data_IF_680682872078
#
_entry.id   IF_680682872078
#
_cell.length_a   1.000
_cell.length_b   1.000
_cell.length_c   1.000
_cell.angle_alpha   90.00
_cell.angle_beta   90.00
_cell.angle_gamma   90.00
#
_symmetry.space_group_name_H-M   'P 1'
#
loop_
_entity.id
_entity.type
_entity.pdbx_description
1 polymer ?
#
# COMPACT_ATOMS: atom_id res chain seq x y z
N UNK A 1 22.53 -62.86 29.29
CA UNK A 1 21.63 -62.66 30.57
C UNK A 1 21.01 -61.95 30.92
N UNK A 2 19.65 -62.40 30.69
CA UNK A 2 18.65 -63.02 31.32
C UNK A 2 17.99 -61.60 32.17
N UNK A 3 17.01 -61.51 32.41
CA UNK A 3 15.77 -62.11 32.23
C UNK A 3 14.64 -61.20 32.12
N UNK A 4 13.28 -61.08 31.63
CA UNK A 4 12.22 -61.87 32.03
C UNK A 4 11.11 -61.26 32.84
N UNK A 5 10.50 -60.29 32.54
CA UNK A 5 9.05 -60.91 32.49
C UNK A 5 7.70 -60.83 33.63
N UNK A 6 6.45 -60.50 33.69
CA UNK A 6 5.61 -60.73 33.62
C UNK A 6 4.59 -59.91 33.19
N UNK A 7 3.16 -60.09 32.58
CA UNK A 7 1.72 -59.29 32.31
C UNK A 7 0.70 -60.02 33.55
N UNK A 8 -0.43 -59.13 34.05
CA UNK A 8 -1.20 -59.83 34.54
C UNK A 8 -2.58 -58.88 33.75
N UNK A 9 -3.55 -59.52 32.83
CA UNK A 9 -4.55 -58.99 32.18
C UNK A 9 -5.92 -58.92 33.70
N UNK A 10 -6.43 -58.51 34.05
CA UNK A 10 -7.72 -58.76 34.32
C UNK A 10 -9.21 -57.86 34.11
N UNK A 11 -9.74 -58.56 33.26
CA UNK A 11 -11.14 -58.35 32.96
C UNK A 11 -12.36 -57.83 33.69
N UNK A 12 -12.84 -57.18 33.78
CA UNK A 12 -14.32 -57.46 34.68
C UNK A 12 -15.41 -56.53 33.98
N UNK A 13 -16.55 -57.48 33.44
CA UNK A 13 -17.73 -57.24 32.73
C UNK A 13 -18.88 -56.85 33.76
N UNK A 14 -19.72 -55.11 33.50
CA UNK A 14 -20.86 -54.72 33.65
C UNK A 14 -21.67 -54.14 33.58
N UNK A 15 -22.40 -54.30 32.51
CA UNK A 15 -23.78 -53.92 32.41
C UNK A 15 -24.29 -52.58 32.45
N UNK A 16 -24.91 -51.94 31.85
CA UNK A 16 -25.68 -51.35 31.13
C UNK A 16 -27.14 -50.82 32.47
N UNK A 17 -27.12 -49.50 32.41
CA UNK A 17 -28.49 -48.71 33.01
C UNK A 17 -28.18 -47.44 32.21
N UNK A 18 -29.17 -47.32 30.96
CA UNK A 18 -29.39 -46.31 30.35
C UNK A 18 -30.33 -45.32 31.43
N UNK A 19 -29.67 -44.22 31.40
CA UNK A 19 -30.74 -42.97 32.15
C UNK A 19 -30.42 -41.35 31.35
N UNK A 20 -31.18 -41.26 30.66
CA UNK A 20 -31.80 -39.52 30.00
C UNK A 20 -31.20 -39.02 31.11
N UNK A 21 -29.96 -37.64 30.34
CA UNK A 21 -30.18 -36.56 31.34
C UNK A 21 -30.10 -35.48 30.10
N UNK A 22 -30.86 -35.00 30.28
CA UNK A 22 -31.26 -33.68 29.52
C UNK A 22 -30.55 -32.97 29.78
N UNK A 23 -29.28 -32.26 29.14
CA UNK A 23 -28.26 -30.92 29.41
C UNK A 23 -29.45 -29.90 28.80
N UNK A 24 -29.43 -29.23 29.53
CA UNK A 24 -29.66 -27.76 29.84
C UNK A 24 -29.12 -26.63 28.67
N UNK A 25 -28.90 -26.41 27.41
CA UNK A 25 -28.21 -25.11 26.70
C UNK A 25 -27.68 -24.11 27.72
N UNK A 26 -26.77 -24.32 27.49
CA UNK A 26 -26.06 -22.99 28.10
C UNK A 26 -25.88 -22.01 27.01
N UNK A 27 -26.81 -21.16 26.64
CA UNK A 27 -26.52 -20.01 26.39
C UNK A 27 -25.12 -19.27 26.25
N UNK A 28 -24.24 -19.07 24.89
CA UNK A 28 -23.27 -18.75 25.06
C UNK A 28 -23.50 -17.13 25.30
N UNK A 29 -23.10 -16.72 26.70
CA UNK A 29 -23.16 -15.15 27.21
C UNK A 29 -22.20 -14.63 25.84
N UNK A 30 -22.65 -13.30 25.20
CA UNK A 30 -21.83 -12.14 24.60
C UNK A 30 -20.52 -12.03 24.98
N UNK A 31 -19.87 -12.49 24.27
CA UNK A 31 -18.67 -12.25 24.51
C UNK A 31 -18.36 -10.66 24.82
N UNK A 32 -17.82 -10.36 26.20
CA UNK A 32 -17.76 -9.32 26.62
C UNK A 32 -16.96 -8.33 25.74
N UNK A 33 -16.88 -7.06 25.31
CA UNK A 33 -15.92 -6.49 24.47
C UNK A 33 -14.79 -6.43 25.32
N UNK A 34 -13.88 -6.56 24.68
CA UNK A 34 -12.64 -6.45 25.73
C UNK A 34 -12.37 -5.13 25.45
N UNK A 35 -11.56 -4.68 26.81
CA UNK A 35 -11.57 -3.19 27.28
C UNK A 35 -10.39 -2.88 26.59
N UNK A 36 -10.35 -2.08 25.64
CA UNK A 36 -9.34 -1.08 24.74
C UNK A 36 -7.90 -1.70 25.75
N UNK A 37 -7.08 -2.21 25.12
CA UNK A 37 -5.93 -2.74 25.64
C UNK A 37 -4.96 -1.34 25.95
N UNK A 38 -3.99 -1.89 27.10
CA UNK A 38 -3.90 -0.29 27.78
C UNK A 38 -2.41 0.35 26.86
N UNK A 39 -2.17 1.76 26.53
CA UNK A 39 -1.16 1.76 25.35
C UNK A 39 0.03 1.30 25.97
N UNK A 40 1.18 1.00 25.41
CA UNK A 40 2.70 0.38 26.10
C UNK A 40 3.18 1.58 26.34
N UNK A 41 3.86 1.48 27.68
CA UNK A 41 4.76 2.35 28.20
C UNK A 41 6.31 1.84 28.67
N UNK A 42 6.95 2.73 28.76
CA UNK A 42 8.72 2.34 28.71
C UNK A 42 8.94 1.17 29.58
N UNK A 43 9.47 0.07 29.11
CA UNK A 43 9.93 -0.94 30.14
C UNK A 43 8.91 -2.37 29.78
N UNK A 44 7.56 -2.20 28.83
CA UNK A 44 6.83 -2.99 28.78
C UNK A 44 7.22 -3.90 26.83
N UNK A 45 7.01 -4.74 26.78
CA UNK A 45 7.38 -5.64 26.18
C UNK A 45 6.27 -6.34 25.25
N UNK A 46 5.77 -6.85 24.13
CA UNK A 46 4.91 -7.71 23.61
C UNK A 46 4.48 -7.20 22.31
N UNK A 47 3.26 -7.95 21.50
CA UNK A 47 2.65 -7.11 20.69
C UNK A 47 2.43 -6.06 20.28
N UNK A 48 1.96 -5.09 21.37
CA UNK A 48 1.36 -3.83 21.50
C UNK A 48 2.81 -2.92 21.10
N UNK A 49 3.54 -3.22 21.71
CA UNK A 49 5.32 -2.93 21.51
C UNK A 49 5.86 -3.11 20.06
N UNK A 50 5.93 -3.81 19.46
CA UNK A 50 6.09 -4.20 17.99
C UNK A 50 5.13 -3.74 17.32
N UNK A 51 4.20 -3.37 17.23
CA UNK A 51 3.38 -2.52 16.53
C UNK A 51 3.43 -0.94 16.76
N UNK A 52 4.02 -0.27 17.46
CA UNK A 52 4.61 0.83 18.02
C UNK A 52 5.39 1.11 17.25
N UNK A 53 6.57 0.09 17.38
CA UNK A 53 8.35 0.12 16.64
C UNK A 53 7.35 0.01 15.16
N UNK A 54 6.59 -0.99 14.62
CA UNK A 54 6.41 -0.77 13.36
C UNK A 54 5.81 0.16 12.80
N UNK A 55 4.86 1.07 13.35
CA UNK A 55 4.41 1.76 13.03
C UNK A 55 5.29 3.41 12.89
N UNK A 56 6.26 3.30 14.05
CA UNK A 56 7.38 4.36 13.71
C UNK A 56 8.41 3.73 12.56
N UNK A 57 9.07 2.77 12.50
CA UNK A 57 9.48 2.33 11.21
C UNK A 57 8.75 2.77 9.97
N UNK A 58 7.43 2.55 9.88
CA UNK A 58 6.65 2.21 8.60
C UNK A 58 6.88 4.22 8.51
N UNK A 59 7.16 4.96 9.23
CA UNK A 59 6.56 6.57 9.34
C UNK A 59 8.50 7.20 8.97
N UNK A 60 9.67 6.04 8.75
CA UNK A 60 10.49 6.18 8.28
C UNK A 60 11.36 6.82 9.95
N UNK A 61 11.19 6.56 10.51
CA UNK A 61 11.79 6.29 11.96
C UNK A 61 12.90 4.93 12.10
N UNK A 62 14.40 5.82 12.11
CA UNK A 62 15.04 4.45 12.24
C UNK A 62 15.13 4.46 13.75
N UNK A 63 14.78 2.99 13.88
CA UNK A 63 14.61 1.96 15.07
C UNK A 63 15.98 1.25 15.06
N UNK A 64 16.90 1.37 16.41
CA UNK A 64 17.94 0.51 16.33
C UNK A 64 18.00 -0.62 17.03
N UNK A 65 17.98 -1.81 16.65
CA UNK A 65 17.08 -3.28 16.88
C UNK A 65 15.63 -3.52 16.13
N UNK A 66 15.37 -2.63 15.58
CA UNK A 66 13.68 -2.81 14.54
C UNK A 66 12.91 -3.02 15.64
N UNK A 67 11.97 -3.46 15.16
CA UNK A 67 10.48 -4.29 16.16
C UNK A 67 10.77 -4.97 16.57
N UNK A 68 11.84 -5.22 17.84
CA UNK A 68 12.13 -5.92 18.93
C UNK A 68 11.18 -6.47 20.55
N UNK A 69 9.85 -5.74 20.53
CA UNK A 69 9.19 -5.35 20.93
C UNK A 69 9.62 -5.34 22.54
N UNK A 70 10.25 -4.99 22.94
CA UNK A 70 10.71 -4.40 23.81
C UNK A 70 10.57 -2.31 23.64
N UNK A 71 9.72 -1.91 25.02
CA UNK A 71 9.83 -0.35 24.67
C UNK A 71 10.98 -0.28 25.52
N UNK A 72 12.24 0.24 25.10
CA UNK A 72 13.99 0.34 25.03
C UNK A 72 13.82 1.57 24.90
N UNK A 73 14.82 1.81 25.94
CA UNK A 73 15.41 3.38 25.56
C UNK A 73 15.44 3.78 24.33
N UNK A 74 15.27 3.10 23.23
CA UNK A 74 15.52 3.42 21.88
C UNK A 74 14.30 3.66 21.43
N UNK A 75 13.64 3.17 21.91
CA UNK A 75 12.08 3.21 21.20
C UNK A 75 11.54 4.28 22.13
N UNK A 76 11.53 4.87 22.82
CA UNK A 76 11.30 6.05 23.70
C UNK A 76 12.48 7.35 23.11
N UNK A 77 13.51 7.41 22.92
CA UNK A 77 14.32 7.90 21.79
C UNK A 77 13.29 8.47 20.70
N UNK A 78 13.41 7.56 19.94
CA UNK A 78 12.71 7.46 18.39
C UNK A 78 10.76 7.85 18.69
N UNK A 79 10.41 7.46 19.61
CA UNK A 79 8.78 8.23 19.51
C UNK A 79 8.91 9.46 19.97
N UNK A 80 9.92 10.31 20.76
CA UNK A 80 9.94 11.14 21.13
C UNK A 80 11.23 12.42 20.16
N UNK A 81 11.59 11.37 19.24
CA UNK A 81 11.80 12.53 17.75
C UNK A 81 10.49 12.38 16.90
N UNK A 82 10.08 11.40 16.68
CA UNK A 82 8.58 11.14 16.20
C UNK A 82 7.75 12.42 16.34
N UNK A 83 7.03 12.62 17.77
CA UNK A 83 6.60 13.45 18.39
C UNK A 83 6.75 15.03 18.33
N UNK A 84 8.36 15.21 18.05
CA UNK A 84 8.74 16.65 17.93
C UNK A 84 8.70 16.93 16.34
N UNK A 85 8.66 15.57 15.44
CA UNK A 85 8.58 15.58 13.85
C UNK A 85 7.32 15.90 13.49
N UNK A 86 6.11 15.70 14.38
CA UNK A 86 4.63 15.69 13.83
C UNK A 86 4.06 16.91 14.57
N UNK A 87 5.26 17.86 15.16
CA UNK A 87 4.28 19.05 15.85
C UNK A 87 3.95 18.85 17.69
N UNK A 88 4.13 17.93 18.29
CA UNK A 88 3.58 17.63 19.29
C UNK A 88 4.93 17.51 20.50
N UNK A 89 4.29 17.61 21.92
CA UNK A 89 5.27 17.87 22.66
C UNK A 89 6.10 16.94 22.60
N UNK A 90 7.17 16.58 22.64
CA UNK A 90 8.49 15.59 22.75
C UNK A 90 8.42 14.65 24.03
N UNK A 91 7.47 13.95 24.68
CA UNK A 91 7.72 13.34 25.86
C UNK A 91 8.18 11.83 25.91
N UNK A 92 8.52 11.50 24.51
CA UNK A 92 8.68 9.98 24.36
C UNK A 92 7.74 8.94 24.84
N UNK A 93 6.47 8.81 25.42
CA UNK A 93 5.57 8.43 25.95
C UNK A 93 4.59 8.38 25.01
N UNK A 94 3.92 6.92 24.59
CA UNK A 94 2.67 6.47 23.94
C UNK A 94 1.11 7.01 24.29
N UNK A 95 1.10 8.80 24.42
CA UNK A 95 -0.10 9.50 24.61
C UNK A 95 -1.23 8.51 23.85
N UNK A 96 -2.55 9.16 24.00
CA UNK A 96 -3.67 8.72 23.17
C UNK A 96 -3.41 9.66 21.80
N UNK A 97 -3.02 10.77 21.41
CA UNK A 97 -2.58 11.67 20.36
C UNK A 97 -1.90 11.05 19.92
N UNK A 98 -1.04 10.96 20.46
CA UNK A 98 0.30 10.24 19.56
C UNK A 98 0.01 8.52 19.22
N UNK A 99 -1.25 8.21 19.82
CA UNK A 99 -0.90 6.51 19.28
C UNK A 99 -2.47 6.67 18.25
N UNK A 100 -3.62 7.48 17.93
CA UNK A 100 -4.16 7.83 17.35
C UNK A 100 -3.65 8.20 15.68
N UNK A 101 -2.65 9.08 15.94
CA UNK A 101 -1.68 9.59 14.72
C UNK A 101 -0.86 8.27 14.54
N UNK A 102 -0.44 7.34 15.17
CA UNK A 102 0.22 6.47 14.51
C UNK A 102 -0.47 5.49 13.94
N UNK A 103 -2.04 5.37 13.79
CA UNK A 103 -2.81 4.55 13.77
C UNK A 103 -3.22 3.39 14.86
N UNK A 104 -2.60 3.61 15.96
CA UNK A 104 -2.37 2.39 16.55
C UNK A 104 -3.80 2.45 17.42
N UNK A 105 -4.58 2.96 17.41
CA UNK A 105 -5.88 3.15 18.26
C UNK A 105 -7.11 3.97 17.07
N UNK A 106 -7.87 3.63 16.99
CA UNK A 106 -9.40 4.01 16.01
C UNK A 106 -9.19 6.17 16.62
N UNK A 107 -9.22 6.50 15.94
CA UNK A 107 -9.63 7.95 16.03
C UNK A 107 -11.32 8.06 16.32
N UNK A 108 -11.30 9.25 17.21
CA UNK A 108 -12.84 9.16 18.08
C UNK A 108 -13.84 9.45 16.68
N UNK A 109 -14.77 8.92 16.67
CA UNK A 109 -15.64 8.65 15.50
C UNK A 109 -16.46 10.47 16.39
N UNK A 110 -17.19 11.39 15.35
CA UNK A 110 -18.10 12.53 15.83
C UNK A 110 -18.88 11.65 16.28
N UNK A 111 -19.41 12.13 17.80
CA UNK A 111 -20.49 11.53 18.02
C UNK A 111 -21.77 12.12 17.65
N UNK A 112 -22.61 11.17 16.84
CA UNK A 112 -23.61 11.50 15.55
C UNK A 112 -24.36 11.90 16.87
N UNK A 113 -24.98 13.05 16.19
CA UNK A 113 -26.21 14.30 17.07
C UNK A 113 -27.81 13.18 16.90
N UNK A 114 -28.18 12.44 17.80
CA UNK A 114 -29.38 11.91 17.19
C UNK A 114 -30.31 12.97 16.27
N UNK A 115 -30.32 12.40 15.34
CA UNK A 115 -31.29 12.89 14.62
C UNK A 115 -32.52 12.21 14.51
N UNK A 116 -34.07 12.37 14.85
CA UNK A 116 -34.73 11.97 15.04
C UNK A 116 -35.69 11.59 13.57
N UNK A 117 -35.93 10.43 13.43
CA UNK A 117 -36.10 9.76 12.41
C UNK A 117 -37.81 10.46 12.06
N UNK A 118 -37.68 10.93 10.82
CA UNK A 118 -38.76 11.14 10.11
C UNK A 118 -38.81 10.32 9.42
N UNK A 119 -40.70 9.68 9.02
CA UNK A 119 -40.91 8.49 8.47
C UNK A 119 -40.73 8.82 6.36
N UNK A 120 -40.09 7.41 5.80
CA UNK A 120 -40.24 8.04 4.41
C UNK A 120 -41.89 7.80 4.03
N UNK A 121 -41.66 8.39 2.65
CA UNK A 121 -42.78 7.66 2.35
C UNK A 121 -42.44 7.02 0.89
N UNK A 122 -43.54 5.96 0.90
CA UNK A 122 -42.70 5.22 -0.09
C UNK A 122 -42.76 5.58 -1.89
N UNK A 123 -41.93 5.40 -2.39
CA UNK A 123 -41.83 5.82 -4.09
C UNK A 123 -42.08 4.66 -4.75
N UNK A 124 -42.80 4.66 -5.41
CA UNK A 124 -43.68 3.88 -7.23
C UNK A 124 -42.53 3.69 -7.73
N UNK A 125 -42.28 2.59 -8.37
CA UNK A 125 -41.31 2.58 -9.60
C UNK A 125 -41.88 3.07 -10.51
N UNK A 126 -40.97 4.52 -11.26
CA UNK A 126 -41.08 5.12 -12.87
C UNK A 126 -40.79 3.97 -13.59
N UNK A 127 -41.44 3.88 -14.80
CA UNK A 127 -41.06 3.06 -16.03
C UNK A 127 -39.70 3.85 -16.64
N UNK A 128 -38.45 2.97 -17.02
CA UNK A 128 -37.31 2.94 -17.73
C UNK A 128 -37.90 3.35 -19.20
N UNK A 129 -37.60 4.20 -19.21
CA UNK A 129 -37.67 5.08 -21.51
C UNK A 129 -36.12 4.01 -22.27
N UNK A 130 -36.97 3.59 -22.76
CA UNK A 130 -35.62 2.33 -23.97
C UNK A 130 -34.73 3.95 -24.60
N UNK A 131 -33.24 3.12 -24.82
CA UNK A 131 -32.39 4.35 -25.02
C UNK A 131 -32.46 3.62 -26.97
N UNK A 132 -32.66 4.62 -27.59
CA UNK A 132 -32.38 4.16 -29.49
C UNK A 132 -30.45 3.91 -29.59
N UNK A 133 -30.57 2.79 -30.34
CA UNK A 133 -28.87 2.15 -30.41
C UNK A 133 -28.27 3.58 -31.53
N UNK A 134 -27.10 4.49 -30.52
CA UNK A 134 -26.10 5.43 -31.29
C UNK A 134 -25.38 4.40 -32.29
N UNK A 135 -25.28 5.52 -33.47
CA UNK A 135 -24.26 4.68 -34.68
C UNK A 135 -22.90 4.44 -33.64
N UNK A 136 -22.07 3.72 -34.56
CA UNK A 136 -20.52 3.19 -34.34
C UNK A 136 -19.95 4.31 -34.97
N UNK A 137 -19.13 5.19 -34.25
CA UNK A 137 -17.96 5.57 -35.16
C UNK A 137 -16.63 5.25 -35.78
N UNK A 138 -16.38 5.46 -37.15
CA UNK A 138 -15.70 5.01 -38.12
C UNK A 138 -14.06 4.87 -37.38
N UNK A 139 -13.84 3.63 -37.58
CA UNK A 139 -12.10 3.46 -36.63
C UNK A 139 -11.43 4.58 -37.93
N UNK A 140 -10.73 5.42 -37.36
CA UNK A 140 -9.72 5.69 -38.31
C UNK A 140 -8.55 5.08 -38.11
N UNK A 141 -7.84 4.37 -38.25
CA UNK A 141 -6.50 3.38 -38.08
C UNK A 141 -5.46 4.63 -38.26
N UNK A 142 -5.11 4.69 -37.03
CA UNK A 142 -3.43 5.26 -36.89
C UNK A 142 -2.63 4.36 -36.79
N UNK A 143 -2.09 4.26 -38.07
CA UNK A 143 -0.70 2.93 -37.78
C UNK A 143 -0.04 3.51 -36.50
N UNK A 144 0.34 2.62 -35.39
CA UNK A 144 1.88 2.81 -34.52
C UNK A 144 2.66 3.34 -34.64
N UNK A 145 3.36 4.65 -34.15
CA UNK A 145 4.43 5.19 -33.94
C UNK A 145 5.29 4.34 -33.61
N UNK A 146 6.14 3.64 -33.79
CA UNK A 146 7.15 2.93 -33.04
C UNK A 146 8.00 3.47 -32.11
N UNK A 147 7.60 3.83 -30.46
CA UNK A 147 7.95 4.47 -29.97
C UNK A 147 9.74 3.84 -29.49
N UNK A 148 10.50 4.48 -30.10
CA UNK A 148 12.08 3.68 -29.32
C UNK A 148 12.02 4.17 -28.28
N UNK A 149 11.24 3.22 -27.08
CA UNK A 149 11.77 2.78 -25.95
C UNK A 149 13.23 2.63 -25.65
N UNK A 150 13.95 3.84 -25.30
CA UNK A 150 14.98 4.01 -24.71
C UNK A 150 14.98 3.01 -23.16
N UNK A 151 15.93 1.69 -22.99
CA UNK A 151 15.60 0.99 -21.96
C UNK A 151 15.49 2.40 -20.45
N UNK A 152 14.51 1.77 -19.77
CA UNK A 152 14.75 2.89 -18.33
C UNK A 152 15.84 2.97 -17.37
N UNK A 153 16.61 2.21 -17.99
CA UNK A 153 17.91 2.08 -16.93
C UNK A 153 19.07 2.57 -17.49
N UNK A 154 19.16 3.31 -18.81
CA UNK A 154 20.38 3.39 -19.80
C UNK A 154 20.33 5.04 -19.17
N UNK A 155 21.20 5.01 -18.08
CA UNK A 155 21.97 6.65 -18.32
C UNK A 155 21.94 7.69 -18.99
N UNK A 156 21.79 9.16 -18.90
CA UNK A 156 21.29 9.61 -19.70
C UNK A 156 22.19 10.76 -19.55
N UNK A 157 23.72 11.28 -20.25
CA UNK A 157 24.50 11.40 -19.89
C UNK A 157 24.32 12.73 -18.65
N UNK A 158 24.78 12.66 -17.36
CA UNK A 158 24.34 13.77 -16.37
C UNK A 158 23.09 13.79 -15.57
N UNK A 159 22.37 12.69 -15.77
CA UNK A 159 20.93 12.20 -14.81
C UNK A 159 21.16 10.82 -14.09
N UNK A 160 20.34 10.68 -13.18
CA UNK A 160 19.88 9.85 -12.68
C UNK A 160 19.20 8.67 -13.03
N UNK A 161 18.95 7.40 -12.73
CA UNK A 161 18.11 6.41 -13.11
C UNK A 161 16.86 6.32 -12.00
N UNK A 162 16.16 6.10 -12.27
CA UNK A 162 14.84 5.71 -11.20
C UNK A 162 15.13 4.93 -10.12
N UNK A 163 16.18 3.83 -10.59
CA UNK A 163 16.41 2.78 -9.30
C UNK A 163 17.71 3.84 -8.70
N UNK A 164 18.48 4.61 -8.93
CA UNK A 164 19.49 5.49 -8.57
C UNK A 164 19.40 6.85 -7.67
N UNK A 165 17.88 7.07 -7.72
CA UNK A 165 17.22 8.17 -6.77
C UNK A 165 17.70 7.56 -5.35
N UNK A 166 18.22 9.18 -4.64
CA UNK A 166 18.92 8.91 -3.21
C UNK A 166 17.97 9.16 -2.57
N UNK A 167 18.13 8.43 -1.51
CA UNK A 167 17.36 8.36 -0.06
C UNK A 167 18.27 8.93 0.81
N UNK A 168 17.00 9.42 2.03
CA UNK A 168 17.55 9.91 3.07
C UNK A 168 18.45 9.32 3.93
N UNK A 169 19.30 9.47 4.80
CA UNK A 169 20.60 9.42 5.26
C UNK A 169 22.13 8.55 4.49
N UNK A 170 21.62 8.54 2.87
CA UNK A 170 22.84 8.30 2.20
C UNK A 170 23.90 9.08 1.90
N UNK A 171 25.17 8.71 1.06
CA UNK A 171 25.82 9.70 0.93
C UNK A 171 26.68 9.13 -0.43
N UNK A 172 26.72 10.21 -1.39
CA UNK A 172 26.65 9.62 -3.13
C UNK A 172 26.58 10.87 -3.76
N UNK A 173 27.16 10.28 -5.11
CA UNK A 173 27.12 11.13 -6.05
C UNK A 173 26.16 11.65 -6.38
N UNK A 174 24.97 10.96 -6.43
CA UNK A 174 23.80 11.21 -6.70
C UNK A 174 23.16 12.45 -5.47
N UNK A 175 23.30 12.17 -4.44
CA UNK A 175 22.83 13.21 -3.29
C UNK A 175 23.43 14.48 -3.56
N UNK A 176 24.61 14.61 -4.17
CA UNK A 176 25.74 15.93 -4.74
C UNK A 176 24.91 16.40 -5.78
N UNK A 177 24.30 15.46 -6.75
CA UNK A 177 23.66 16.24 -8.02
C UNK A 177 22.72 16.80 -7.41
N UNK A 178 21.81 15.93 -6.86
CA UNK A 178 20.37 16.99 -6.00
C UNK A 178 20.55 17.88 -5.66
N UNK A 179 21.38 18.33 -4.57
CA UNK A 179 21.99 19.10 -3.79
C UNK A 179 22.47 20.61 -4.75
N UNK A 180 23.39 20.05 -5.99
CA UNK A 180 23.51 21.21 -6.77
C UNK A 180 22.39 21.54 -8.11
N UNK A 181 21.32 20.82 -7.97
CA UNK A 181 20.60 21.04 -8.65
C UNK A 181 19.48 22.14 -8.12
N UNK A 182 19.15 21.60 -6.42
CA UNK A 182 18.80 22.61 -5.63
C UNK A 182 19.18 23.92 -5.75
N UNK A 183 20.26 24.02 -5.39
CA UNK A 183 21.45 24.98 -5.93
C UNK A 183 20.95 25.94 -6.58
N UNK A 184 21.21 25.31 -7.75
CA UNK A 184 20.79 25.61 -9.32
C UNK A 184 19.58 26.29 -9.31
N UNK A 185 18.29 25.70 -8.68
CA UNK A 185 16.82 26.44 -8.71
C UNK A 185 16.83 27.29 -7.50
N UNK A 186 17.86 28.01 -6.99
CA UNK A 186 17.75 29.05 -5.82
C UNK A 186 17.09 28.51 -4.91
N UNK A 187 16.99 27.43 -4.23
CA UNK A 187 17.08 26.70 -3.36
C UNK A 187 18.81 26.48 -2.36
N UNK A 188 18.76 27.08 -1.25
CA UNK A 188 18.95 27.10 0.18
C UNK A 188 19.39 25.79 0.39
N UNK A 189 20.83 24.93 0.13
CA UNK A 189 21.00 24.11 1.01
C UNK A 189 21.96 24.05 2.09
N UNK A 190 21.90 24.11 3.33
CA UNK A 190 22.48 24.46 4.15
C UNK A 190 23.67 23.40 4.42
N UNK A 191 25.48 23.77 4.01
CA UNK A 191 26.57 23.16 4.15
C UNK A 191 26.80 22.91 2.71
N UNK A 192 25.52 23.05 1.54
CA UNK A 192 26.28 23.16 0.53
C UNK A 192 25.79 21.68 -0.37
N UNK A 193 26.44 21.18 -1.20
CA UNK A 193 26.36 20.11 -1.98
C UNK A 193 27.54 19.02 -1.71
N UNK A 194 27.24 18.81 -0.19
CA UNK A 194 28.21 17.59 0.64
C UNK A 194 27.80 16.40 0.41
N UNK A 195 26.97 16.30 -0.82
CA UNK A 195 27.08 14.57 -0.89
C UNK A 195 25.99 13.90 -0.02
N UNK A 196 25.72 14.71 1.24
CA UNK A 196 25.12 13.93 2.57
C UNK A 196 23.38 14.40 2.61
N UNK A 197 22.32 13.33 2.19
CA UNK A 197 21.19 13.21 2.66
C UNK A 197 20.36 13.07 4.08
N UNK A 198 20.90 14.10 4.68
CA UNK A 198 20.65 14.75 5.82
C UNK A 198 19.74 15.77 5.77
N UNK A 199 18.94 16.11 7.02
CA UNK A 199 18.35 17.07 7.59
C UNK A 199 18.22 18.39 6.39
N UNK A 200 19.47 18.96 5.99
CA UNK A 200 19.38 20.15 5.60
C UNK A 200 19.00 19.86 4.00
N UNK A 201 19.10 18.69 3.47
CA UNK A 201 18.90 18.43 1.97
C UNK A 201 17.06 17.85 2.01
N UNK A 202 16.55 17.31 3.10
CA UNK A 202 15.09 17.05 3.32
C UNK A 202 14.50 18.58 3.46
N UNK A 203 15.34 19.27 4.01
CA UNK A 203 14.56 20.99 4.56
C UNK A 203 14.65 21.62 3.03
N UNK A 204 15.48 21.63 2.08
CA UNK A 204 15.56 21.87 1.25
C UNK A 204 14.32 21.66 -0.47
N UNK A 205 14.73 20.19 -0.19
CA UNK A 205 13.82 19.51 -0.94
C UNK A 205 12.44 20.19 -0.90
N UNK A 206 11.96 19.93 0.60
CA UNK A 206 10.58 20.63 0.82
C UNK A 206 10.33 21.59 0.47
N UNK A 207 11.40 22.60 0.91
CA UNK A 207 11.12 24.60 0.34
C UNK A 207 11.33 23.85 -1.40
N UNK A 208 12.16 23.47 -2.18
CA UNK A 208 11.85 23.17 -3.66
C UNK A 208 10.37 22.55 -4.36
N UNK A 209 9.65 21.70 -3.42
CA UNK A 209 8.52 21.00 -3.53
C UNK A 209 7.59 21.78 -3.59
N UNK A 210 7.52 22.61 -2.42
CA UNK A 210 6.14 23.99 -2.50
C UNK A 210 6.25 24.78 -3.44
N UNK A 211 7.78 25.31 -3.49
CA UNK A 211 7.74 26.23 -4.55
C UNK A 211 7.04 25.89 -5.92
N UNK A 212 7.23 24.70 -6.34
CA UNK A 212 6.98 23.99 -7.54
C UNK A 212 5.49 23.54 -7.49
N UNK A 213 4.82 23.51 -6.31
CA UNK A 213 3.31 23.14 -6.78
C UNK A 213 3.45 21.60 -6.13
N UNK A 214 4.28 21.01 -5.72
CA UNK A 214 4.77 19.24 -5.40
C UNK A 214 4.10 19.16 -4.01
N UNK A 215 4.37 17.82 -3.91
CA UNK A 215 3.89 17.23 -2.61
C UNK A 215 4.76 17.55 -1.70
N UNK A 216 5.09 18.07 -0.61
CA UNK A 216 6.08 18.63 0.44
C UNK A 216 6.88 17.78 1.09
N UNK A 217 6.99 16.20 0.80
CA UNK A 217 7.68 14.95 0.76
C UNK A 217 9.31 15.45 1.36
N UNK A 218 10.03 16.21 1.16
CA UNK A 218 11.41 15.98 1.50
C UNK A 218 12.05 14.57 1.35
N UNK A 219 11.17 14.03 0.35
CA UNK A 219 12.21 13.31 -0.68
C UNK A 219 12.32 13.08 -2.44
N UNK A 220 13.22 12.50 -2.90
CA UNK A 220 13.30 12.76 -4.14
C UNK A 220 12.49 11.87 -5.15
N UNK A 221 10.89 11.90 -4.94
CA UNK A 221 10.58 11.18 -5.70
C UNK A 221 10.47 11.68 -7.24
N UNK A 222 9.51 10.87 -7.60
CA UNK A 222 9.68 11.10 -9.35
C UNK A 222 9.67 12.66 -9.44
N UNK A 223 8.46 12.90 -9.47
CA UNK A 223 7.99 14.76 -9.79
C UNK A 223 8.80 15.47 -9.50
N UNK A 224 9.35 15.21 -8.34
CA UNK A 224 10.61 16.23 -7.87
C UNK A 224 11.95 16.27 -8.51
N UNK A 225 12.64 14.68 -8.98
CA UNK A 225 13.28 14.73 -9.44
C UNK A 225 13.59 14.76 -10.96
N UNK A 226 11.86 14.96 -11.70
CA UNK A 226 12.13 15.13 -13.39
C UNK A 226 12.34 17.16 -12.74
N UNK A 227 11.83 17.53 -11.84
CA UNK A 227 11.46 18.94 -11.75
C UNK A 227 12.65 19.93 -11.15
N UNK A 228 13.62 18.73 -10.96
CA UNK A 228 14.88 19.33 -10.61
C UNK A 228 15.64 19.33 -11.68
N UNK A 229 15.28 18.50 -12.41
CA UNK A 229 16.16 18.28 -13.99
C UNK A 229 17.49 16.84 -13.60
N UNK A 230 17.07 15.78 -12.57
CA UNK A 230 18.19 15.11 -12.84
C UNK A 230 17.31 13.64 -13.14
N UNK A 231 16.32 13.57 -13.28
CA UNK A 231 15.60 12.52 -14.03
C UNK A 231 14.98 13.29 -15.33
N UNK A 232 15.04 12.56 -16.73
CA UNK A 232 14.33 12.60 -18.17
C UNK A 232 12.91 13.07 -17.52
N UNK A 233 12.10 14.00 -18.55
CA UNK A 233 10.49 13.47 -18.64
C UNK A 233 10.26 12.23 -18.30
N UNK A 234 8.84 11.53 -17.56
CA UNK A 234 8.68 10.59 -17.74
C UNK A 234 8.03 9.90 -18.92
N UNK A 235 7.89 10.53 -19.85
CA UNK A 235 7.08 10.14 -20.86
C UNK A 235 7.80 10.00 -21.70
N UNK A 236 9.32 10.22 -21.70
CA UNK A 236 10.62 9.96 -22.45
C UNK A 236 11.61 8.47 -21.98
N UNK A 237 10.64 8.68 -20.10
CA UNK A 237 11.23 7.04 -19.89
C UNK A 237 10.47 5.99 -20.56
N UNK A 238 9.19 6.65 -20.86
CA UNK A 238 8.36 5.31 -21.03
C UNK A 238 6.90 5.10 -20.28
N UNK A 239 7.53 6.03 -18.79
CA UNK A 239 6.68 5.65 -17.50
C UNK A 239 5.11 6.18 -18.03
N UNK A 240 3.96 5.88 -17.70
CA UNK A 240 2.88 6.51 -18.11
C UNK A 240 2.81 7.07 -16.88
N UNK A 241 1.91 8.53 -17.05
CA UNK A 241 1.29 9.10 -16.04
C UNK A 241 0.06 8.57 -15.45
N UNK A 242 0.44 7.83 -14.29
CA UNK A 242 -1.23 7.52 -13.64
C UNK A 242 -1.32 8.82 -12.38
N UNK A 243 -3.17 8.51 -12.48
CA UNK A 243 -3.54 9.57 -11.79
C UNK A 243 -3.91 9.33 -10.51
N UNK A 244 -4.75 8.21 -10.30
CA UNK A 244 -4.84 7.53 -8.65
C UNK A 244 -3.95 6.24 -8.83
N UNK A 245 -4.13 6.13 -7.22
CA UNK A 245 -3.37 5.14 -6.40
C UNK A 245 -3.96 4.27 -6.54
N UNK A 246 -3.51 2.52 -6.55
CA UNK A 246 -4.30 1.56 -6.87
C UNK A 246 -5.46 1.17 -5.71
N UNK A 247 -5.32 1.45 -4.60
CA UNK A 247 -6.04 1.33 -3.44
C UNK A 247 -6.22 2.54 -3.02
N UNK A 248 -6.70 2.62 -1.28
CA UNK A 248 -7.26 3.36 -0.56
C UNK A 248 -7.81 3.37 0.26
N UNK A 249 -7.37 3.49 1.82
CA UNK A 249 -7.62 3.61 3.26
C UNK A 249 -6.55 2.87 3.78
N UNK A 250 -6.84 2.11 4.14
CA UNK A 250 -6.07 1.28 5.74
C UNK A 250 -5.08 0.27 4.73
N UNK A 251 -3.69 0.70 4.33
CA UNK A 251 -3.18 0.05 3.46
C UNK A 251 -1.62 0.37 3.74
N UNK A 252 -0.22 -0.34 3.85
CA UNK A 252 0.74 0.04 3.67
C UNK A 252 1.80 -0.45 2.77
N UNK A 253 2.54 -0.07 2.07
CA UNK A 253 4.00 -0.46 0.76
C UNK A 253 5.25 -0.32 1.24
N UNK A 254 6.31 -0.85 0.87
CA UNK A 254 7.21 -0.23 0.66
C UNK A 254 7.75 -1.02 -0.66
N UNK A 255 9.21 -0.52 -0.83
CA UNK A 255 9.68 -0.79 -2.23
C UNK A 255 10.61 -2.29 -1.85
N UNK A 256 9.83 -3.10 -2.56
CA UNK A 256 10.04 -4.59 -2.81
C UNK A 256 10.64 -5.33 -4.48
N UNK A 257 10.95 -4.45 -4.60
CA UNK A 257 11.30 -4.50 -6.34
C UNK A 257 12.52 -5.64 -6.02
N UNK A 258 12.45 -6.23 -6.99
CA UNK A 258 13.42 -7.16 -7.27
C UNK A 258 13.97 -8.17 -5.88
N UNK A 259 13.26 -8.23 -5.00
CA UNK A 259 13.21 -8.86 -3.84
C UNK A 259 12.86 -10.32 -4.03
N UNK A 260 14.20 -11.35 -3.33
CA UNK A 260 13.87 -12.71 -3.87
C UNK A 260 12.61 -13.44 -3.45
N UNK A 261 12.41 -13.88 -4.46
CA UNK A 261 11.26 -14.99 -4.30
C UNK A 261 11.20 -16.32 -4.13
N UNK A 262 10.41 -17.34 -3.85
CA UNK A 262 10.47 -18.54 -3.79
C UNK A 262 10.66 -19.21 -5.61
N UNK A 263 11.46 -20.10 -5.04
CA UNK A 263 11.57 -20.68 -7.37
C UNK A 263 13.38 -19.62 -7.72
N UNK A 264 13.76 -18.88 -7.03
CA UNK A 264 14.64 -18.19 -7.49
C UNK A 264 14.19 -16.72 -8.78
N UNK A 265 13.13 -16.64 -8.32
CA UNK A 265 12.26 -15.58 -9.19
C UNK A 265 12.79 -13.85 -8.62
N UNK A 266 12.37 -12.99 -8.94
CA UNK A 266 12.71 -11.89 -8.35
C UNK A 266 11.25 -11.26 -8.46
N UNK A 267 10.78 -10.42 -7.41
CA UNK A 267 9.74 -9.46 -7.42
C UNK A 267 9.99 -8.80 -8.93
N UNK A 268 8.53 -8.00 -9.58
CA UNK A 268 8.27 -7.57 -10.44
C UNK A 268 7.27 -6.92 -10.53
N UNK A 269 7.06 -6.12 -9.06
CA UNK A 269 5.88 -5.76 -8.66
C UNK A 269 6.35 -4.71 -7.06
N UNK A 270 5.01 -4.00 -6.95
CA UNK A 270 4.89 -3.69 -5.90
C UNK A 270 3.82 -4.30 -4.31
N UNK A 271 4.12 -4.73 -3.84
CA UNK A 271 3.10 -5.21 -2.92
C UNK A 271 2.35 -4.27 -2.01
N UNK A 272 1.30 -3.95 -1.97
CA UNK A 272 0.25 -3.09 -0.98
C UNK A 272 -0.48 -3.84 -0.42
N UNK A 273 -0.17 -3.86 1.16
CA UNK A 273 -0.59 -4.94 2.42
C UNK A 273 -2.02 -3.75 2.77
N UNK A 274 -2.65 -4.62 2.66
CA UNK A 274 -4.19 -3.87 3.24
C UNK A 274 -4.84 -5.25 3.61
N UNK A 275 -6.44 -4.59 4.20
CA UNK A 275 -7.52 -5.85 4.49
C UNK A 275 -7.89 -6.41 3.29
N UNK A 276 -8.44 -7.34 4.02
CA UNK A 276 -9.49 -8.08 2.45
C UNK A 276 -10.75 -7.54 2.22
N UNK A 277 -11.13 -7.20 0.93
CA UNK A 277 -12.01 -6.63 0.61
C UNK A 277 -12.04 -5.02 0.52
N UNK A 278 -10.71 -4.27 0.94
CA UNK A 278 -10.43 -2.90 0.11
C UNK A 278 -10.52 -2.77 -1.12
N UNK A 279 -10.95 -1.83 -1.80
CA UNK A 279 -11.19 -1.04 -2.89
C UNK A 279 -10.25 -1.33 -3.88
N UNK A 280 -9.77 -1.53 -5.09
CA UNK A 280 -9.19 -1.17 -6.19
C UNK A 280 -9.26 -0.83 -6.82
N UNK A 281 -8.36 0.38 -7.43
CA UNK A 281 -9.05 0.96 -8.19
C UNK A 281 -8.37 1.32 -9.45
N UNK A 282 -8.68 1.40 -10.92
CA UNK A 282 -8.16 1.93 -12.02
C UNK A 282 -7.19 2.70 -11.88
N UNK A 283 -5.97 2.54 -12.42
CA UNK A 283 -5.04 3.69 -12.34
C UNK A 283 -4.74 4.73 -13.40
N UNK A 284 -5.27 4.61 -14.76
CA UNK A 284 -5.68 5.59 -15.64
C UNK A 284 -6.94 4.85 -16.39
N UNK A 285 -7.74 5.97 -16.97
CA UNK A 285 -8.36 5.53 -18.13
C UNK A 285 -7.68 4.42 -18.71
N UNK A 286 -9.02 3.18 -19.73
CA UNK A 286 -8.12 1.98 -19.92
C UNK A 286 -9.15 1.20 -20.38
N UNK A 287 -8.75 -0.18 -20.44
CA UNK A 287 -9.87 -1.61 -20.71
C UNK A 287 -8.90 -3.10 -19.92
N UNK A 288 -9.66 -3.62 -19.66
CA UNK A 288 -9.85 -5.08 -19.36
C UNK A 288 -9.27 -5.81 -20.42
N UNK A 289 -7.89 -6.17 -20.59
CA UNK A 289 -7.79 -7.10 -21.56
C UNK A 289 -7.58 -8.61 -21.14
N UNK A 290 -7.17 -8.72 -20.29
CA UNK A 290 -7.33 -9.61 -19.28
C UNK A 290 -7.55 -10.07 -18.37
N UNK A 291 -7.72 -11.69 -17.75
CA UNK A 291 -8.34 -11.90 -16.33
C UNK A 291 -8.17 -12.86 -16.16
N UNK A 292 -7.56 -13.11 -14.96
CA UNK A 292 -7.38 -14.55 -14.45
C UNK A 292 -8.30 -15.20 -13.16
N UNK A 293 -8.67 -16.31 -13.64
CA UNK A 293 -9.25 -17.31 -12.00
C UNK A 293 -8.13 -17.60 -10.76
N UNK A 294 -9.09 -18.15 -9.86
CA UNK A 294 -8.55 -18.70 -8.45
C UNK A 294 -7.43 -19.90 -9.33
N UNK A 295 -7.60 -20.54 -9.98
CA UNK A 295 -7.07 -21.59 -10.76
C UNK A 295 -5.69 -21.47 -10.98
N UNK A 296 -5.45 -19.58 -11.12
CA UNK A 296 -4.17 -19.35 -11.37
C UNK A 296 -3.29 -19.55 -9.84
N UNK A 297 -2.43 -20.69 -10.11
CA UNK A 297 -1.43 -20.90 -8.66
C UNK A 297 -0.76 -19.88 -8.11
N UNK A 298 -0.18 -19.02 -9.07
CA UNK A 298 0.64 -17.81 -8.69
C UNK A 298 0.10 -16.45 -8.18
N UNK A 299 -0.82 -15.95 -9.00
CA UNK A 299 -1.57 -14.78 -9.70
C UNK A 299 -2.64 -14.82 -8.49
N UNK A 300 -3.52 -16.21 -8.71
CA UNK A 300 -5.21 -15.86 -8.73
C UNK A 300 -5.67 -15.47 -8.83
N UNK A 301 -7.06 -14.68 -8.68
CA UNK A 301 -7.39 -13.50 -8.90
C UNK A 301 -6.99 -12.26 -9.48
N UNK A 302 -6.65 -12.28 -11.18
CA UNK A 302 -5.92 -10.86 -11.60
C UNK A 302 -6.41 -10.61 -12.56
N UNK A 303 -6.58 -9.50 -12.96
CA UNK A 303 -6.57 -7.86 -14.36
C UNK A 303 -5.45 -7.93 -14.81
N UNK A 304 -5.69 -7.39 -16.05
CA UNK A 304 -4.38 -6.32 -16.75
C UNK A 304 -5.43 -5.48 -17.29
N UNK A 305 -4.87 -4.14 -17.28
CA UNK A 305 -5.61 -3.06 -17.09
C UNK A 305 -4.77 -2.39 -18.25
N UNK A 306 -5.20 -2.00 -19.48
CA UNK A 306 -4.12 -1.71 -20.54
C UNK A 306 -4.62 -0.29 -20.87
N UNK A 307 -4.26 0.52 -20.95
CA UNK A 307 -4.15 1.77 -21.35
C UNK A 307 -4.16 2.07 -22.78
N UNK A 308 -4.29 3.12 -23.97
CA UNK A 308 -4.03 3.21 -24.98
C UNK A 308 -2.97 3.22 -25.68
N UNK A 309 -1.60 3.68 -25.22
CA UNK A 309 -0.48 3.49 -25.25
C UNK A 309 -0.30 2.12 -25.60
N UNK A 310 -0.82 0.84 -25.05
CA UNK A 310 -0.18 -0.20 -25.10
C UNK A 310 0.05 -0.16 -23.34
N UNK A 311 0.73 0.07 -22.33
CA UNK A 311 1.16 0.52 -21.66
C UNK A 311 -0.16 -0.53 -20.40
N UNK A 312 0.32 -1.52 -19.56
CA UNK A 312 -0.71 -2.20 -19.24
C UNK A 312 -0.49 -2.68 -16.91
N UNK A 313 -1.11 -2.26 -16.75
CA UNK A 313 -1.15 -2.67 -14.78
C UNK A 313 -1.86 -4.02 -14.96
N UNK A 314 -0.84 -4.46 -13.84
CA UNK A 314 -1.16 -5.91 -13.65
C UNK A 314 -2.02 -5.70 -12.25
N UNK A 315 -3.00 -6.49 -11.85
CA UNK A 315 -3.45 -6.57 -10.11
C UNK A 315 -3.70 -7.99 -9.86
N UNK A 316 -2.72 -8.79 -8.82
CA UNK A 316 -3.04 -9.97 -8.37
C UNK A 316 -3.24 -10.21 -7.14
N UNK A 317 -3.64 -11.17 -6.80
CA UNK A 317 -4.32 -12.10 -5.35
C UNK A 317 -5.44 -11.25 -4.93
N UNK A 318 -6.57 -10.46 -6.23
CA UNK A 318 -7.69 -9.96 -5.61
C UNK A 318 -8.72 -11.31 -4.86
N UNK A 319 -9.55 -10.99 -4.24
CA UNK A 319 -10.63 -11.39 -3.08
C UNK A 319 -11.61 -11.71 -4.37
N UNK A 320 -12.27 -10.54 -5.32
CA UNK A 320 -13.09 -10.82 -6.52
C UNK A 320 -12.51 -9.96 -7.51
N UNK A 321 -13.42 -9.89 -8.73
CA UNK A 321 -13.38 -8.65 -9.21
C UNK A 321 -15.32 -7.34 -8.82
N UNK A 322 -14.85 -6.10 -9.43
CA UNK A 322 -16.07 -5.36 -9.03
C UNK A 322 -17.18 -5.94 -10.16
N UNK A 323 -18.01 -5.76 -10.07
CA UNK A 323 -19.60 -6.16 -10.55
C UNK A 323 -19.86 -5.46 -11.62
N UNK A 324 -19.90 -6.25 -12.97
CA UNK A 324 -19.45 -5.20 -14.11
C UNK A 324 -18.29 -5.41 -15.05
N UNK A 325 -17.33 -5.89 -14.17
CA UNK A 325 -15.91 -5.57 -14.65
C UNK A 325 -16.10 -6.95 -15.45
N UNK A 326 -15.20 -7.17 -16.54
CA UNK A 326 -15.29 -8.19 -17.33
C UNK A 326 -13.89 -8.06 -18.83
N UNK A 327 -13.41 -9.07 -19.38
CA UNK A 327 -12.47 -9.02 -20.46
C UNK A 327 -13.17 -7.91 -21.46
N UNK A 328 -12.61 -6.81 -21.96
CA UNK A 328 -13.07 -5.86 -22.97
C UNK A 328 -13.71 -4.66 -22.05
N UNK A 329 -14.37 -5.08 -20.63
CA UNK A 329 -14.56 -3.48 -19.83
C UNK A 329 -14.22 -2.18 -20.16
N UNK A 330 -14.51 -1.44 -20.68
CA UNK A 330 -13.85 -0.12 -20.94
C UNK A 330 -13.91 0.71 -18.81
N UNK A 331 -13.15 1.53 -18.39
CA UNK A 331 -12.57 1.92 -17.54
C UNK A 331 -12.21 3.17 -17.18
N UNK A 332 -12.75 4.11 -16.20
CA UNK A 332 -11.87 5.32 -15.94
C UNK A 332 -10.74 5.03 -14.65
N UNK A 333 -10.20 6.01 -15.03
CA UNK A 333 -9.20 6.05 -13.69
C UNK A 333 -10.12 6.70 -12.45
N UNK A 334 -9.52 5.97 -11.36
CA UNK A 334 -10.45 6.14 -9.95
C UNK A 334 -11.79 4.95 -9.81
N UNK A 335 -12.00 4.60 -11.01
CA UNK A 335 -13.22 3.21 -10.93
C UNK A 335 -12.64 2.04 -10.18
N UNK A 336 -13.80 1.48 -9.52
CA UNK A 336 -13.70 -0.02 -8.89
C UNK A 336 -13.32 -1.08 -9.72
N UNK A 337 -12.05 -1.79 -9.60
CA UNK A 337 -11.96 -2.66 -10.79
C UNK A 337 -11.90 -4.47 -10.33
N UNK A 338 -11.78 -4.14 -8.88
CA UNK A 338 -11.93 -5.06 -7.98
C UNK A 338 -11.75 -5.19 -6.52
N UNK A 339 -11.33 -6.03 -5.58
CA UNK A 339 -11.04 -6.25 -4.14
C UNK A 339 -9.99 -6.66 -3.58
N UNK A 340 -9.27 -6.42 -3.05
CA UNK A 340 -7.63 -6.56 -2.40
C UNK A 340 -8.41 -8.16 -1.53
N UNK A 341 -7.59 -9.35 -1.72
CA UNK A 341 -7.60 -10.62 -1.30
C UNK A 341 -6.06 -11.03 -0.97
N UNK A 342 -6.08 -12.51 -0.86
CA UNK A 342 -5.06 -13.23 -0.78
C UNK A 342 -4.91 -15.03 -1.68
N UNK A 343 -5.32 -14.24 -2.64
CA UNK A 343 -5.89 -15.71 -3.51
C UNK A 343 -4.72 -15.85 -4.58
N UNK A 344 -4.54 -16.90 -5.08
CA UNK A 344 -2.95 -17.84 -5.73
C UNK A 344 -2.28 -18.11 -4.28
N UNK A 345 -0.93 -17.73 -4.48
CA UNK A 345 -0.07 -17.69 -3.45
C UNK A 345 0.43 -16.63 -2.49
N UNK A 346 -0.65 -16.12 -2.63
CA UNK A 346 -0.20 -14.92 -1.11
C UNK A 346 -0.67 -15.56 0.20
N UNK A 347 0.51 -15.44 1.07
CA UNK A 347 0.26 -15.89 2.30
C UNK A 347 -0.56 -14.66 2.95
N UNK A 348 -0.67 -13.58 2.71
CA UNK A 348 -1.40 -12.61 3.16
C UNK A 348 -2.12 -11.78 2.48
N UNK A 349 -3.16 -10.92 2.85
CA UNK A 349 -4.24 -10.27 2.04
C UNK A 349 -3.25 -8.74 1.57
N UNK A 350 -3.06 -9.05 0.53
CA UNK A 350 -2.36 -7.48 -0.41
C UNK A 350 -2.68 -7.34 -1.91
N UNK A 351 -2.47 -6.53 -2.83
CA UNK A 351 -2.24 -5.90 -3.80
C UNK A 351 -0.92 -6.14 -4.37
N UNK A 352 -0.67 -7.24 -5.18
CA UNK A 352 0.66 -7.41 -5.80
C UNK A 352 0.18 -6.44 -7.20
N UNK A 353 1.24 -5.32 -7.46
CA UNK A 353 0.93 -4.25 -8.75
C UNK A 353 1.83 -4.11 -9.51
N UNK A 354 1.78 -4.57 -10.34
CA UNK A 354 2.88 -4.10 -11.65
C UNK A 354 2.44 -3.28 -12.62
N UNK A 355 3.89 -2.33 -13.38
CA UNK A 355 3.71 -1.57 -14.05
C UNK A 355 4.46 -2.06 -15.54
N UNK A 356 3.92 -1.81 -16.73
CA UNK A 356 4.29 -2.49 -17.75
C UNK A 356 4.53 -1.40 -19.32
N UNK A 357 5.50 -0.81 -19.37
CA UNK A 357 5.25 0.72 -20.36
C UNK A 357 5.09 -0.04 -21.35
N UNK A 358 4.44 0.40 -22.64
CA UNK A 358 4.22 0.18 -23.88
C UNK A 358 3.99 -1.75 -23.96
N UNK A 359 3.48 -2.26 -22.91
CA UNK A 359 3.11 -3.33 -22.80
C UNK A 359 4.61 -4.89 -22.86
N UNK A 360 5.68 -3.98 -22.52
CA UNK A 360 7.05 -4.25 -22.44
C UNK A 360 7.02 -5.12 -21.00
N UNK A 361 8.69 -5.12 -20.61
CA UNK A 361 9.12 -5.11 -19.49
C UNK A 361 8.77 -5.04 -17.96
N UNK A 362 8.70 -5.26 -16.66
CA UNK A 362 7.99 -4.51 -15.90
C UNK A 362 9.40 -3.27 -15.23
N UNK A 363 8.55 -2.64 -15.06
CA UNK A 363 9.45 -1.34 -14.14
C UNK A 363 9.07 -1.31 -12.37
N UNK A 364 9.97 -1.32 -11.83
CA UNK A 364 9.81 -0.90 -10.40
C UNK A 364 8.59 0.64 -10.07
N UNK A 365 7.27 0.05 -9.84
CA UNK A 365 6.62 0.39 -9.76
C UNK A 365 6.21 1.90 -8.52
N UNK A 366 7.26 1.06 -7.42
CA UNK A 366 7.49 1.88 -6.17
C UNK A 366 7.46 3.31 -5.99
N UNK A 367 8.46 3.90 -6.85
CA UNK A 367 7.99 5.15 -7.30
C UNK A 367 7.35 6.12 -7.68
N UNK A 368 6.64 5.22 -8.78
CA UNK A 368 5.53 5.90 -9.51
C UNK A 368 4.64 5.74 -8.88
N UNK A 369 4.21 4.88 -7.69
CA UNK A 369 2.73 4.73 -6.96
C UNK A 369 3.05 5.92 -5.48
N UNK A 370 4.41 5.54 -5.43
CA UNK A 370 4.85 6.69 -4.02
C UNK A 370 4.12 8.21 -3.86
N UNK A 371 4.45 8.70 -4.99
CA UNK A 371 4.09 10.23 -4.92
C UNK A 371 2.07 10.11 -4.62
N UNK A 372 1.49 9.30 -5.11
CA UNK A 372 0.56 9.22 -5.15
C UNK A 372 -0.41 8.51 -4.24
N UNK A 373 0.57 8.28 -2.98
CA UNK A 373 0.46 7.47 -1.77
C UNK A 373 -0.88 7.82 -1.22
N UNK A 374 -2.16 7.17 -1.07
CA UNK A 374 -3.33 7.10 -0.73
C UNK A 374 -3.60 6.32 0.22
N UNK A 375 -2.75 5.05 0.86
CA UNK A 375 -2.51 4.53 2.51
C UNK A 375 -3.01 5.70 2.71
N UNK A 376 -4.32 5.56 4.41
CA UNK A 376 -4.48 6.32 5.23
C UNK A 376 -5.55 7.21 4.68
N UNK A 377 -5.54 7.57 3.25
CA UNK A 377 -6.93 8.63 3.00
C UNK A 377 -8.11 7.21 3.12
N UNK A 378 -9.10 7.80 4.17
CA UNK A 378 -10.56 7.30 4.17
C UNK A 378 -11.51 8.35 3.37
N UNK A 379 -11.44 9.29 2.64
CA UNK A 379 -12.10 9.44 1.75
C UNK A 379 -12.60 9.04 0.27
N UNK A 380 -13.63 8.05 0.37
CA UNK A 380 -13.87 7.23 -0.86
C UNK A 380 -13.96 7.86 -2.15
N UNK A 381 -13.24 7.89 -3.06
CA UNK A 381 -13.31 8.56 -4.76
C UNK A 381 -14.72 8.01 -5.30
N UNK A 382 -15.21 9.45 -5.44
CA UNK A 382 -16.73 9.77 -5.96
C UNK A 382 -16.58 8.59 -7.60
N UNK A 383 -16.78 7.28 -7.48
CA UNK A 383 -17.25 6.68 -8.79
C UNK A 383 -17.57 7.64 -10.13
N UNK A 384 -17.03 7.13 -10.62
CA UNK A 384 -17.51 7.64 -12.69
C UNK A 384 -18.62 7.26 -13.12
#
# INVERSE_FOLDING_TARGET
MSAKTKIFASLIVGSILNLGLVVPSVGAAPSALAAPAALPVFGDSGPTVVRLQEALIARGFTLRGGADGVFSATTQATLKNFQKVVGFKPTGRLDERTAKFLGLIAADQPKAKKVKAAATPAATPAATPAVAPVAAPTKTVVAPVAATTTPMNTPIDGMLTIDSLPTRGQKSDAVRLVQEKLIANSIEVKGGADGIFGVATTVSLTNFQKARGLNATGAVDLPTAVALGVLPDLATLGIPQISVFPSQGRCSFVDSWHEPRPGGRLHIGVDIIGPKGLALYAVVDGTITKMYGADSKLSGNALRLTAPDSTYFFYAHLDSFAPGITIGSAVRAGQIIGYMGATGNAGISHLHFEIHPGGGEAINPYPVIKALDACHVTEVLPQP
#
